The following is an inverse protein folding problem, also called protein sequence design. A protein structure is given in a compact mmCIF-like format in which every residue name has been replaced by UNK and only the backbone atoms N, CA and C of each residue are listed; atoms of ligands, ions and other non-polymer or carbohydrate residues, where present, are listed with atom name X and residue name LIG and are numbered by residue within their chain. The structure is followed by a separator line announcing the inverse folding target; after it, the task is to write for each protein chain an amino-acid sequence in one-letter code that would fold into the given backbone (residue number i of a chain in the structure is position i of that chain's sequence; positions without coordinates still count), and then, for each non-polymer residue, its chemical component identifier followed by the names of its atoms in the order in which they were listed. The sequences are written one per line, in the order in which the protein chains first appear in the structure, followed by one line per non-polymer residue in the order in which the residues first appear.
data_IF_386500932643
#
_entry.id   IF_386500932643
#
_cell.length_a   1.000
_cell.length_b   1.000
_cell.length_c   1.000
_cell.angle_alpha   90.00
_cell.angle_beta   90.00
_cell.angle_gamma   90.00
#
_symmetry.space_group_name_H-M   'P 1'
#
loop_
_entity.id
_entity.type
_entity.pdbx_description
1 polymer ?
#
# COMPACT_ATOMS: atom_id res chain seq x y z
N UNK A 1 16.46 2.39 -7.10
CA UNK A 1 15.43 0.43 -7.39
C UNK A 1 14.56 0.89 -5.91
N UNK A 2 13.25 0.13 -5.77
CA UNK A 2 12.58 0.15 -4.46
C UNK A 2 13.12 -1.20 -3.74
N UNK A 3 13.88 -1.08 -2.51
CA UNK A 3 14.09 -2.09 -1.68
C UNK A 3 13.13 -3.37 -1.31
N UNK A 4 13.11 -4.26 -1.41
CA UNK A 4 11.68 -5.10 -0.98
C UNK A 4 12.47 -5.23 0.83
N UNK A 5 11.74 -4.66 1.63
CA UNK A 5 11.96 -5.68 2.88
C UNK A 5 11.15 -6.48 3.27
N UNK A 6 11.46 -7.18 4.66
CA UNK A 6 11.00 -8.38 5.24
C UNK A 6 10.58 -7.89 6.05
N UNK A 7 9.23 -7.98 6.67
CA UNK A 7 8.29 -8.10 8.03
C UNK A 7 7.44 -9.27 8.25
N UNK A 8 7.50 -9.32 9.99
CA UNK A 8 7.62 -10.51 10.30
C UNK A 8 6.48 -10.37 11.70
N UNK A 9 4.91 -10.54 11.82
CA UNK A 9 3.75 -10.60 12.32
C UNK A 9 3.95 -11.80 13.31
N UNK A 10 3.56 -11.61 14.39
CA UNK A 10 3.17 -12.43 15.57
C UNK A 10 1.63 -12.64 16.27
N UNK A 11 0.88 -13.54 15.44
CA UNK A 11 -0.61 -13.25 16.20
C UNK A 11 -0.48 -14.38 17.22
N UNK A 12 -1.80 -13.83 18.47
CA UNK A 12 -1.48 -14.95 19.64
C UNK A 12 -2.00 -16.42 19.70
N UNK A 13 -2.34 -17.16 21.20
CA UNK A 13 -2.27 -18.79 20.43
C UNK A 13 -3.94 -18.90 20.35
N UNK A 14 -4.02 -19.92 19.72
CA UNK A 14 -5.44 -20.50 19.34
C UNK A 14 -6.35 -20.14 17.95
N UNK A 15 -5.43 -18.91 17.40
CA UNK A 15 -6.08 -18.27 16.27
C UNK A 15 -6.77 -18.91 15.19
N UNK A 16 -7.95 -18.90 14.89
CA UNK A 16 -8.54 -20.18 14.10
C UNK A 16 -8.33 -19.67 12.59
N UNK A 17 -7.73 -20.60 11.41
CA UNK A 17 -7.74 -20.37 10.35
C UNK A 17 -7.92 -19.52 9.61
N UNK A 18 -9.57 -19.28 9.75
CA UNK A 18 -10.28 -18.20 8.97
C UNK A 18 -9.84 -16.92 9.21
N UNK A 19 -9.28 -16.66 10.55
CA UNK A 19 -9.22 -15.01 10.91
C UNK A 19 -7.66 -15.05 10.48
N UNK A 20 -6.89 -15.38 10.38
CA UNK A 20 -5.54 -15.31 9.47
C UNK A 20 -5.79 -15.58 8.22
N UNK A 21 -6.63 -16.05 7.70
CA UNK A 21 -6.90 -15.63 5.86
C UNK A 21 -7.58 -14.58 5.89
N UNK A 22 -8.30 -14.44 7.05
CA UNK A 22 -8.81 -12.63 6.87
C UNK A 22 -8.10 -11.70 6.68
N UNK A 23 -6.97 -11.85 7.70
CA UNK A 23 -6.00 -10.89 8.30
C UNK A 23 -5.19 -10.69 6.47
N UNK A 24 -4.48 -11.92 6.30
CA UNK A 24 -3.66 -12.00 5.05
C UNK A 24 -4.50 -11.12 3.99
N UNK A 25 -5.88 -11.31 3.89
CA UNK A 25 -6.65 -10.89 2.44
C UNK A 25 -6.41 -9.24 2.79
N UNK A 26 -7.10 -8.96 4.34
CA UNK A 26 -7.23 -6.96 4.56
C UNK A 26 -6.11 -6.76 4.18
N UNK A 27 -4.59 -7.45 4.87
CA UNK A 27 -3.30 -6.79 4.40
C UNK A 27 -3.23 -6.50 3.21
N UNK A 28 -3.34 -7.47 2.29
CA UNK A 28 -2.96 -7.39 0.88
C UNK A 28 -3.69 -6.32 0.06
N UNK A 29 -4.99 -5.89 0.71
CA UNK A 29 -5.62 -4.94 0.25
C UNK A 29 -5.30 -3.79 0.40
N UNK A 30 -5.02 -3.41 1.99
CA UNK A 30 -4.33 -2.32 2.37
C UNK A 30 -3.06 -1.88 1.59
N UNK A 31 -1.97 -3.01 1.46
CA UNK A 31 -1.07 -3.42 0.60
C UNK A 31 -1.11 -2.36 -0.71
N UNK A 32 -1.41 -3.15 -1.62
CA UNK A 32 -2.28 -2.66 -3.40
C UNK A 32 -2.55 -1.64 -3.24
N UNK A 33 -3.39 -0.78 -2.18
CA UNK A 33 -3.59 0.57 -1.83
C UNK A 33 -2.48 1.50 -1.91
N UNK A 34 -1.85 1.18 -0.74
CA UNK A 34 -0.28 1.80 -0.21
C UNK A 34 0.44 2.26 -1.45
N UNK A 35 0.81 1.02 -2.22
CA UNK A 35 1.72 1.39 -3.42
C UNK A 35 1.75 1.95 -4.21
N UNK A 36 -0.24 1.65 -4.77
CA UNK A 36 -0.85 2.40 -6.23
C UNK A 36 -0.70 3.94 -5.66
N UNK A 37 -0.50 4.60 -4.20
CA UNK A 37 -0.79 5.46 -3.90
C UNK A 37 0.49 6.57 -4.01
N UNK A 38 1.77 5.43 -3.36
CA UNK A 38 3.01 6.12 -3.51
C UNK A 38 3.52 5.84 -4.65
N UNK A 39 3.34 4.98 -5.70
CA UNK A 39 3.34 5.06 -7.34
C UNK A 39 2.94 6.04 -7.81
N UNK A 40 1.41 6.40 -8.05
CA UNK A 40 0.63 7.84 -7.99
C UNK A 40 2.02 9.33 -7.82
N UNK A 41 2.04 9.19 -6.65
CA UNK A 41 3.13 10.55 -5.97
C UNK A 41 4.03 9.96 -6.81
N UNK A 42 4.88 9.51 -6.47
CA UNK A 42 6.57 9.32 -7.40
C UNK A 42 6.21 9.85 -8.72
N UNK A 43 5.05 9.32 -9.71
CA UNK A 43 4.82 9.52 -10.94
C UNK A 43 4.96 10.72 -11.38
N UNK A 44 3.83 11.30 -10.45
CA UNK A 44 3.38 12.97 -10.36
C UNK A 44 4.68 14.02 -10.38
N UNK A 45 5.11 13.83 -9.10
CA UNK A 45 6.61 14.59 -9.04
C UNK A 45 7.38 14.17 -9.86
N UNK A 46 7.77 13.02 -10.60
CA UNK A 46 8.56 13.16 -11.55
C UNK A 46 8.08 13.57 -12.88
N UNK A 47 6.89 14.26 -12.96
CA UNK A 47 6.20 15.30 -14.42
C UNK A 47 5.45 14.51 -15.41
N UNK A 48 4.97 13.28 -14.42
CA UNK A 48 3.41 12.60 -15.17
C UNK A 48 2.18 13.38 -15.09
N UNK A 49 1.76 13.58 -16.17
CA UNK A 49 0.82 14.59 -16.41
C UNK A 49 -0.44 13.72 -15.26
N UNK A 50 -1.17 14.22 -14.51
CA UNK A 50 -2.00 13.33 -13.33
C UNK A 50 -3.28 12.94 -14.28
N UNK A 51 -3.79 13.51 -15.29
CA UNK A 51 -4.56 13.13 -16.24
C UNK A 51 -4.95 11.85 -17.31
N UNK A 52 -3.83 11.47 -17.28
CA UNK A 52 -3.05 10.03 -17.58
C UNK A 52 -3.64 8.81 -16.48
N UNK A 53 -3.86 9.07 -15.60
CA UNK A 53 -4.41 8.43 -14.83
C UNK A 53 -5.95 7.51 -14.88
N UNK A 54 -5.53 6.07 -15.17
CA UNK A 54 -7.41 5.55 -14.78
C UNK A 54 -7.27 4.31 -14.53
N UNK A 55 -8.72 4.32 -13.45
CA UNK A 55 -8.92 2.89 -13.16
C UNK A 55 -9.36 2.02 -13.39
N UNK A 56 -9.53 0.48 -13.59
CA UNK A 56 -10.31 -0.29 -14.52
C UNK A 56 -10.95 -0.73 -13.81
N UNK A 57 -12.32 -1.47 -13.83
CA UNK A 57 -13.53 -1.77 -13.10
C UNK A 57 -13.07 -3.72 -12.64
N UNK A 58 -11.82 -4.21 -13.59
CA UNK A 58 -11.15 -5.40 -13.21
C UNK A 58 -10.26 -5.28 -11.52
N UNK A 59 -11.07 -6.16 -10.90
CA UNK A 59 -10.11 -6.64 -9.31
C UNK A 59 -8.78 -7.16 -10.19
N UNK A 60 -7.73 -6.84 -9.22
CA UNK A 60 -6.46 -7.79 -9.51
C UNK A 60 -6.87 -9.62 -9.15
N UNK A 61 -7.24 -9.99 -10.25
CA UNK A 61 -7.59 -10.95 -9.99
C UNK A 61 -6.02 -11.81 -9.19
N UNK A 62 -6.26 -12.73 -8.09
CA UNK A 62 -5.01 -13.78 -7.82
C UNK A 62 -4.19 -14.28 -7.92
N UNK A 63 -5.12 -14.54 -9.40
CA UNK A 63 -4.50 -16.00 -10.07
C UNK A 63 -4.60 -15.19 -11.83
N UNK A 64 -4.39 -13.90 -12.06
CA UNK A 64 -4.40 -13.96 -13.82
C UNK A 64 -2.68 -14.30 -14.28
N UNK A 65 -2.61 -15.47 -15.33
CA UNK A 65 -2.17 -16.39 -15.77
C UNK A 65 -0.94 -15.13 -16.74
N UNK A 66 -1.71 -14.11 -17.28
CA UNK A 66 -0.40 -13.23 -17.77
C UNK A 66 -0.50 -11.90 -17.25
N UNK A 67 0.34 -11.17 -17.99
CA UNK A 67 0.82 -9.21 -16.70
C UNK A 67 -0.57 -8.76 -16.84
N UNK A 68 -0.45 -7.98 -16.56
CA UNK A 68 -1.64 -6.71 -16.33
C UNK A 68 -1.28 -5.75 -17.36
N UNK A 69 -1.30 -6.07 -18.77
CA UNK A 69 -0.75 -4.93 -19.85
C UNK A 69 -2.12 -5.36 -20.59
N UNK A 70 -2.97 -3.76 -20.52
CA UNK A 70 -4.09 -3.64 -21.24
C UNK A 70 -3.74 -3.17 -22.51
N UNK A 71 -4.41 -3.83 -23.63
CA UNK A 71 -4.31 -2.97 -24.98
C UNK A 71 -5.51 -1.81 -25.20
N UNK A 72 -5.23 -1.27 -26.03
CA UNK A 72 -6.38 0.40 -26.16
C UNK A 72 -7.66 -0.71 -26.60
N UNK A 73 -7.82 -1.95 -27.02
CA UNK A 73 -9.24 -2.76 -27.52
C UNK A 73 -10.22 -2.70 -26.58
N UNK A 74 -9.67 -2.76 -24.80
CA UNK A 74 -10.01 -2.65 -23.85
C UNK A 74 -10.97 -1.62 -22.56
N UNK A 75 -10.45 -0.47 -23.61
CA UNK A 75 -10.96 1.10 -22.68
C UNK A 75 -12.34 0.61 -22.08
N UNK A 76 -13.09 -0.54 -22.58
CA UNK A 76 -14.43 -0.68 -22.13
C UNK A 76 -14.63 -1.27 -20.58
N UNK A 77 -13.51 -1.59 -20.02
CA UNK A 77 -13.05 -1.94 -18.85
C UNK A 77 -12.70 -1.09 -17.63
N UNK A 78 -12.94 0.53 -18.00
CA UNK A 78 -12.33 1.44 -17.33
C UNK A 78 -13.64 1.96 -16.54
N UNK A 79 -13.41 2.62 -15.14
CA UNK A 79 -14.42 2.72 -14.17
C UNK A 79 -14.74 4.07 -14.10
N UNK A 80 -13.65 4.65 -14.15
CA UNK A 80 -13.27 6.14 -14.24
C UNK A 80 -11.55 6.36 -14.80
N UNK A 81 -12.16 7.71 -15.66
CA UNK A 81 -10.62 8.46 -15.97
C UNK A 81 -10.34 9.91 -15.22
N UNK A 82 -8.92 10.17 -14.43
CA UNK A 82 -8.77 11.20 -13.78
C UNK A 82 -9.61 12.33 -14.71
N UNK A 83 -8.84 12.62 -15.99
CA UNK A 83 -9.33 13.52 -16.77
C UNK A 83 -11.06 13.70 -16.62
N UNK A 84 -11.85 13.33 -16.52
CA UNK A 84 -13.34 13.03 -16.38
C UNK A 84 -13.52 13.61 -15.64
N UNK A 85 -13.18 12.80 -14.12
CA UNK A 85 -13.15 13.09 -13.23
C UNK A 85 -12.58 12.66 -11.54
N UNK A 86 -11.58 14.24 -11.38
CA UNK A 86 -10.49 13.02 -10.18
C UNK A 86 -11.51 12.78 -9.03
N UNK A 87 -12.62 13.44 -8.89
CA UNK A 87 -13.39 13.06 -7.52
C UNK A 87 -14.10 11.28 -7.43
N UNK A 88 -14.30 11.17 -9.02
CA UNK A 88 -15.03 9.63 -9.26
C UNK A 88 -13.82 8.45 -9.15
N UNK A 89 -12.80 8.73 -10.03
CA UNK A 89 -11.38 8.38 -9.84
C UNK A 89 -11.00 8.26 -8.56
N UNK A 90 -10.51 8.92 -7.33
CA UNK A 90 -10.39 8.38 -6.24
C UNK A 90 -10.99 8.18 -5.29
N UNK A 91 -13.20 7.72 -5.89
CA UNK A 91 -14.24 7.55 -4.75
C UNK A 91 -13.84 5.79 -5.19
N UNK A 92 -13.57 5.85 -6.54
CA UNK A 92 -13.15 4.22 -7.27
C UNK A 92 -11.81 3.42 -6.89
N UNK A 93 -10.55 3.61 -6.39
CA UNK A 93 -9.59 3.60 -5.90
C UNK A 93 -9.86 3.72 -4.29
N UNK A 94 -10.55 4.18 -3.36
CA UNK A 94 -10.35 4.23 -2.03
C UNK A 94 -11.58 3.21 -1.74
N UNK A 95 -12.61 2.93 -2.71
CA UNK A 95 -13.77 1.70 -2.30
C UNK A 95 -13.51 0.33 -3.04
N UNK A 96 -12.57 0.55 -3.88
CA UNK A 96 -12.74 -0.80 -4.30
C UNK A 96 -11.38 -1.50 -3.62
N UNK A 97 -11.43 -3.12 -3.56
CA UNK A 97 -10.72 -3.74 -2.81
C UNK A 97 -9.14 -3.93 -3.07
N UNK A 98 -9.15 -3.66 -4.48
CA UNK A 98 -7.44 -4.08 -5.47
C UNK A 98 -8.25 -3.62 -6.48
N UNK A 99 -8.08 -1.88 -6.51
CA UNK A 99 -8.09 -0.86 -7.61
C UNK A 99 -7.04 -1.45 -8.50
N UNK A 100 -7.54 -1.38 -9.52
CA UNK A 100 -5.75 -1.72 -10.91
C UNK A 100 -6.22 -0.57 -11.29
N UNK A 101 -4.89 0.32 -11.26
CA UNK A 101 -4.52 2.02 -11.91
C UNK A 101 -3.71 1.96 -12.89
N UNK A 102 -3.71 2.65 -13.96
CA UNK A 102 -3.10 2.65 -15.26
C UNK A 102 -2.58 4.17 -15.73
N UNK A 103 -1.22 3.87 -16.14
CA UNK A 103 -0.69 5.32 -16.88
C UNK A 103 -1.03 5.39 -17.93
N UNK A 104 -2.00 6.35 -18.68
CA UNK A 104 -2.31 5.80 -20.12
C UNK A 104 -1.01 6.85 -21.14
N UNK A 105 -0.22 5.51 -21.64
CA UNK A 105 0.75 5.77 -22.31
C UNK A 105 -0.04 6.27 -24.65
N UNK A 106 1.02 6.60 -25.16
CA UNK A 106 0.29 6.81 -26.39
C UNK A 106 -0.10 5.70 -27.33
N UNK A 107 0.09 4.52 -26.84
CA UNK A 107 -0.40 3.45 -27.60
C UNK A 107 -0.80 2.37 -26.12
N UNK A 108 -0.45 2.32 -25.26
CA UNK A 108 -0.97 1.44 -24.57
C UNK A 108 -0.85 2.19 -22.94
N UNK A 109 -1.57 1.13 -21.83
CA UNK A 109 -2.07 1.59 -20.94
C UNK A 109 -0.97 0.49 -19.95
N UNK A 110 0.03 0.99 -19.14
CA UNK A 110 0.79 0.38 -18.03
C UNK A 110 0.43 0.53 -16.95
N UNK A 111 0.71 -0.77 -15.97
CA UNK A 111 -0.47 -1.04 -14.72
C UNK A 111 0.97 -0.26 -13.22
N UNK A 112 -0.01 0.43 -12.29
CA UNK A 112 1.13 1.01 -11.29
C UNK A 112 1.37 0.21 -10.40
N UNK A 113 0.51 -1.09 -10.47
CA UNK A 113 1.03 -2.77 -9.17
C UNK A 113 0.87 -3.87 -10.24
N UNK A 114 1.96 -3.74 -10.37
CA UNK A 114 2.27 -5.34 -11.14
C UNK A 114 2.37 -6.59 -9.51
N UNK A 115 1.62 -7.72 -10.11
CA UNK A 115 1.03 -8.91 -8.95
C UNK A 115 2.78 -9.90 -8.59
N UNK A 116 3.40 -9.62 -10.15
CA UNK A 116 4.37 -10.34 -10.21
C UNK A 116 5.88 -9.36 -10.33
N UNK A 117 5.30 -7.91 -9.79
CA UNK A 117 6.74 -7.33 -10.09
C UNK A 117 7.75 -7.16 -8.63
N UNK A 118 8.56 -5.93 -8.89
CA UNK A 118 9.18 -6.01 -7.42
C UNK A 118 9.07 -5.74 -6.57
N UNK A 119 7.55 -4.94 -6.38
CA UNK A 119 6.42 -4.26 -5.65
C UNK A 119 5.60 -5.61 -5.05
N UNK A 120 5.60 -6.36 -5.49
CA UNK A 120 4.91 -7.49 -4.81
C UNK A 120 4.74 -8.07 -3.85
N UNK A 121 3.28 -8.46 -3.16
CA UNK A 121 3.13 -8.70 -1.69
C UNK A 121 3.80 -9.90 -2.05
N UNK A 122 4.46 -10.73 -0.95
CA UNK A 122 4.58 -12.13 -1.00
C UNK A 122 4.51 -12.42 0.57
N UNK A 123 3.69 -13.69 0.49
CA UNK A 123 4.36 -14.13 1.68
C UNK A 123 4.40 -15.65 1.92
N UNK A 124 5.87 -15.40 2.42
CA UNK A 124 7.39 -16.10 3.11
C UNK A 124 7.17 -17.22 3.42
N UNK A 125 6.49 -16.82 4.62
CA UNK A 125 5.69 -18.21 5.39
C UNK A 125 4.72 -17.72 6.16
N UNK A 126 4.05 -18.64 6.36
CA UNK A 126 2.58 -19.38 7.04
C UNK A 126 2.87 -20.19 8.40
N UNK A 127 3.40 -19.91 9.94
CA UNK A 127 2.66 -21.27 10.61
C UNK A 127 1.59 -20.29 11.37
N UNK A 128 0.78 -21.79 11.66
CA UNK A 128 0.11 -21.75 12.17
C UNK A 128 0.02 -22.50 13.88
N UNK A 129 0.83 -22.72 14.03
CA UNK A 129 1.52 -23.52 15.27
C UNK A 129 1.92 -21.97 16.39
N UNK A 130 1.25 -22.29 17.49
CA UNK A 130 1.12 -21.14 18.13
C UNK A 130 2.67 -21.13 18.92
N UNK A 131 3.06 -19.77 18.66
CA UNK A 131 1.87 -18.67 18.08
C UNK A 131 2.13 -18.34 16.63
N UNK A 132 1.20 -18.20 16.22
CA UNK A 132 0.74 -18.01 14.57
C UNK A 132 1.47 -16.82 13.92
N UNK A 133 2.42 -17.28 13.23
CA UNK A 133 3.58 -16.59 12.57
C UNK A 133 3.26 -16.05 10.82
N UNK A 134 3.62 -15.16 10.66
CA UNK A 134 3.25 -14.48 9.14
C UNK A 134 4.70 -13.96 9.02
N UNK A 135 5.12 -14.38 8.07
CA UNK A 135 6.60 -13.10 7.43
C UNK A 135 6.12 -12.51 5.90
N UNK A 136 6.08 -11.71 5.52
CA UNK A 136 5.89 -10.58 4.23
C UNK A 136 6.86 -10.21 4.06
N UNK A 137 7.03 -9.67 2.52
CA UNK A 137 8.17 -9.62 2.05
C UNK A 137 7.16 -8.45 0.67
N UNK A 138 8.14 -7.43 0.49
CA UNK A 138 7.52 -6.23 -0.45
C UNK A 138 7.97 -4.95 -0.68
N UNK A 139 7.45 -3.78 -1.31
CA UNK A 139 7.97 -2.62 -1.09
C UNK A 139 8.06 -2.38 0.10
N UNK A 140 8.99 -1.79 0.64
CA UNK A 140 9.50 -1.47 2.24
C UNK A 140 8.43 -0.85 2.79
N UNK A 141 8.51 0.27 1.92
CA UNK A 141 7.65 1.88 1.97
C UNK A 141 6.16 1.24 2.70
N UNK A 142 5.51 0.48 1.99
CA UNK A 142 3.91 0.50 1.89
C UNK A 142 3.77 -1.30 3.44
N UNK A 143 4.73 -1.75 3.18
CA UNK A 143 5.19 -2.82 4.44
C UNK A 143 5.19 -2.47 5.61
N UNK A 144 6.22 -1.47 5.90
CA UNK A 144 6.36 -0.51 7.15
C UNK A 144 5.21 0.07 7.76
N UNK A 145 4.13 0.44 7.09
CA UNK A 145 3.34 1.56 6.83
C UNK A 145 2.14 0.98 7.58
N UNK A 146 1.90 -0.56 7.12
CA UNK A 146 1.17 -1.77 7.50
C UNK A 146 1.50 -2.42 8.70
N UNK A 147 3.25 -2.53 9.26
CA UNK A 147 3.67 -3.07 10.35
C UNK A 147 3.49 -2.08 11.53
N UNK A 148 3.52 -0.62 11.34
CA UNK A 148 3.36 0.24 12.35
C UNK A 148 2.04 0.81 12.62
N UNK A 149 1.00 0.51 11.75
CA UNK A 149 -0.12 0.54 11.65
C UNK A 149 -0.98 0.31 13.31
N UNK A 150 -1.37 1.53 13.74
CA UNK A 150 -1.84 2.01 15.05
C UNK A 150 -1.06 2.46 16.37
N UNK A 151 0.17 2.11 16.02
CA UNK A 151 1.13 3.32 17.12
C UNK A 151 1.93 4.75 16.57
N UNK A 152 1.11 5.11 14.85
CA UNK A 152 1.69 6.20 14.43
C UNK A 152 0.79 7.70 15.02
N UNK A 153 -0.34 7.34 15.59
CA UNK A 153 -0.70 8.78 15.88
C UNK A 153 -0.14 8.92 17.29
N UNK A 154 0.35 8.28 17.96
CA UNK A 154 0.94 8.24 19.03
C UNK A 154 2.62 8.80 18.86
N UNK A 155 2.99 8.20 17.44
CA UNK A 155 4.67 8.90 16.58
C UNK A 155 4.47 9.83 16.14
N UNK A 156 3.33 10.79 15.27
CA UNK A 156 3.07 11.93 14.49
C UNK A 156 3.26 12.70 16.27
N UNK A 157 2.87 12.72 17.29
CA UNK A 157 2.60 13.21 18.39
C UNK A 157 4.34 13.43 18.92
N UNK A 158 4.63 11.97 19.15
CA UNK A 158 6.07 11.96 19.70
C UNK A 158 7.24 12.19 18.66
N UNK A 159 7.25 12.62 17.32
CA UNK A 159 7.69 13.08 15.99
C UNK A 159 7.56 14.63 16.41
N UNK A 160 6.56 15.09 16.66
CA UNK A 160 6.99 16.68 16.90
C UNK A 160 7.13 17.16 18.35
N UNK A 161 7.47 15.92 19.13
CA UNK A 161 8.25 15.82 20.52
C UNK A 161 9.91 16.01 20.25
N UNK A 162 10.09 14.89 19.36
CA UNK A 162 11.71 14.61 19.32
C UNK A 162 12.34 14.89 18.52
N UNK A 163 12.06 15.61 17.41
CA UNK A 163 12.84 16.57 16.85
C UNK A 163 13.73 16.99 17.43
N UNK A 164 13.42 17.06 18.81
CA UNK A 164 14.95 17.57 19.37
C UNK A 164 15.90 16.34 19.85
N UNK A 165 15.72 15.11 19.75
CA UNK A 165 16.20 13.79 20.43
C UNK A 165 16.79 12.86 18.73
N UNK A 166 17.75 12.89 18.17
CA UNK A 166 17.79 12.44 16.78
C UNK A 166 18.46 11.18 16.90
N UNK A 167 18.54 10.08 17.71
CA UNK A 167 19.28 9.04 17.57
C UNK A 167 18.20 7.40 17.37
N UNK A 168 17.01 7.52 17.66
CA UNK A 168 16.01 5.97 17.34
C UNK A 168 15.76 6.39 15.73
N UNK A 169 15.47 7.56 15.43
CA UNK A 169 14.94 7.79 14.09
C UNK A 169 15.53 7.30 12.58
N UNK A 170 16.79 6.82 12.60
CA UNK A 170 17.09 6.73 11.53
C UNK A 170 17.31 5.45 10.81
N UNK A 171 16.85 4.15 11.92
CA UNK A 171 16.70 3.29 10.59
C UNK A 171 14.93 3.15 10.79
N UNK A 172 14.00 4.35 11.23
CA UNK A 172 12.87 4.00 10.97
C UNK A 172 12.41 5.51 9.68
N UNK A 173 13.07 6.55 9.59
CA UNK A 173 12.70 7.32 8.64
C UNK A 173 12.99 7.03 7.08
N UNK A 174 13.93 5.50 6.90
CA UNK A 174 13.71 4.85 5.75
C UNK A 174 12.87 4.12 5.19
N UNK A 175 11.99 3.51 6.74
CA UNK A 175 10.82 3.32 5.92
C UNK A 175 9.66 3.55 5.97
N UNK A 176 9.05 4.61 6.40
CA UNK A 176 7.89 5.27 6.46
C UNK A 176 7.76 6.47 5.14
N UNK A 177 8.63 6.01 3.82
CA UNK A 177 7.99 6.89 3.04
C UNK A 177 7.35 6.63 1.77
N UNK A 178 5.92 6.18 2.24
CA UNK A 178 4.63 6.09 1.37
C UNK A 178 4.24 7.64 1.84
N UNK A 179 4.03 7.93 3.04
CA UNK A 179 3.41 8.81 3.10
C UNK A 179 4.31 9.94 3.05
N UNK A 180 5.49 9.86 3.39
CA UNK A 180 6.29 11.05 3.69
C UNK A 180 6.13 11.57 2.14
N UNK A 181 6.40 10.54 1.09
CA UNK A 181 6.42 10.65 -0.54
C UNK A 181 4.82 11.75 -0.97
N UNK A 182 3.92 11.53 -0.39
CA UNK A 182 2.28 11.31 -0.45
C UNK A 182 2.14 13.24 -0.06
N UNK A 183 3.39 13.64 1.28
CA UNK A 183 3.13 14.53 1.65
C UNK A 183 4.00 15.68 1.44
N UNK A 184 4.97 15.11 0.45
CA UNK A 184 5.98 16.15 -0.18
C UNK A 184 5.61 17.05 -0.89
N UNK A 185 5.97 18.66 -0.56
CA UNK A 185 5.42 19.68 -1.12
C UNK A 185 5.43 19.37 -2.79
N UNK A 186 6.09 18.73 -3.22
CA UNK A 186 6.20 18.57 -4.47
C UNK A 186 4.83 17.43 -5.00
N UNK A 187 4.30 16.69 -3.94
CA UNK A 187 2.93 16.25 -4.84
C UNK A 187 1.69 17.03 -5.00
N UNK A 188 0.58 17.46 -5.94
CA UNK A 188 -0.23 18.87 -6.27
C UNK A 188 -1.18 18.86 -4.91
N UNK A 189 -1.22 19.86 -4.32
CA UNK A 189 -2.48 19.79 -3.04
C UNK A 189 -3.69 19.00 -3.56
N UNK A 190 -4.36 19.01 -4.35
CA UNK A 190 -5.20 18.34 -4.71
C UNK A 190 -5.48 17.02 -4.90
N UNK A 191 -4.42 16.41 -5.44
CA UNK A 191 -4.03 15.08 -5.17
C UNK A 191 -3.86 14.79 -4.19
N UNK A 192 -2.82 15.50 -2.87
CA UNK A 192 -2.25 14.83 -1.63
C UNK A 192 -3.66 15.12 -0.51
N UNK A 193 -4.65 15.79 -0.44
CA UNK A 193 -6.07 16.03 -0.17
C UNK A 193 -6.52 14.13 -0.16
N UNK A 194 -6.50 13.87 -1.25
CA UNK A 194 -7.43 12.24 -1.59
C UNK A 194 -6.64 11.29 -1.14
N UNK A 195 -5.07 11.25 -1.50
CA UNK A 195 -4.08 10.09 -1.06
C UNK A 195 -3.99 10.07 0.46
N UNK A 196 -3.91 11.28 1.21
CA UNK A 196 -3.79 11.43 2.94
C UNK A 196 -5.29 10.88 3.27
N UNK A 197 -6.41 11.18 2.85
CA UNK A 197 -7.24 10.34 3.05
C UNK A 197 -7.87 8.89 2.96
N UNK A 198 -7.31 8.61 2.24
CA UNK A 198 -6.91 6.99 1.64
C UNK A 198 -6.29 6.45 2.61
N UNK A 199 -5.46 7.26 2.67
CA UNK A 199 -4.01 6.57 3.54
C UNK A 199 -4.29 6.47 5.13
N UNK A 200 -5.25 7.29 5.30
CA UNK A 200 -5.79 7.06 6.85
C UNK A 200 -6.87 6.05 7.05
N UNK A 201 -7.89 6.33 6.16
CA UNK A 201 -8.61 4.89 6.23
C UNK A 201 -8.14 3.89 6.46
N UNK A 202 -7.28 3.61 5.27
CA UNK A 202 -6.25 2.27 4.82
C UNK A 202 -5.63 1.57 5.94
N UNK A 203 -4.90 3.06 7.06
CA UNK A 203 -4.10 2.75 8.20
C UNK A 203 -4.88 2.12 9.30
N UNK A 204 -6.19 2.80 9.42
CA UNK A 204 -7.21 3.08 10.71
C UNK A 204 -7.95 1.01 10.64
N UNK A 205 -8.00 0.87 9.24
CA UNK A 205 -8.48 -0.79 8.93
C UNK A 205 -7.51 -1.30 9.14
N UNK A 206 -6.41 -1.11 9.20
CA UNK A 206 -5.17 -2.01 9.70
C UNK A 206 -4.51 -1.89 10.80
N UNK A 207 -4.67 -0.88 11.82
CA UNK A 207 -4.88 -0.80 12.82
C UNK A 207 -5.99 -2.03 13.71
N UNK A 208 -6.84 -1.63 13.23
CA UNK A 208 -8.24 -2.27 14.12
C UNK A 208 -7.85 -3.43 13.89
N UNK A 209 -7.55 -4.63 12.51
CA UNK A 209 -7.41 -5.79 12.08
C UNK A 209 -6.28 -6.29 13.16
N UNK A 210 -4.97 -5.65 13.68
CA UNK A 210 -3.84 -5.67 14.50
C UNK A 210 -4.18 -5.97 15.97
N UNK A 211 -5.20 -5.22 16.46
CA UNK A 211 -5.89 -4.79 17.57
C UNK A 211 -6.74 -6.37 17.71
N UNK A 212 -7.68 -6.50 16.99
CA UNK A 212 -8.73 -7.83 16.80
C UNK A 212 -7.68 -9.24 16.45
N UNK A 213 -6.59 -8.92 16.61
CA UNK A 213 -5.91 -10.04 16.24
C UNK A 213 -5.25 -9.99 17.15
N UNK A 214 -4.56 -9.18 17.96
CA UNK A 214 -3.51 -9.17 19.06
C UNK A 214 -2.29 -9.09 18.16
N UNK A 215 -2.04 -8.93 17.57
CA UNK A 215 -1.29 -8.53 16.65
C UNK A 215 0.08 -7.81 17.06
N UNK A 216 1.02 -8.46 17.52
CA UNK A 216 2.55 -8.21 18.12
C UNK A 216 3.21 -7.58 16.72
N UNK A 217 4.07 -6.80 17.18
CA UNK A 217 4.76 -6.74 15.53
C UNK A 217 6.77 -6.71 16.35
N UNK A 218 7.32 -7.67 16.12
CA UNK A 218 8.54 -8.04 16.92
C UNK A 218 9.85 -7.17 16.57
N UNK A 219 9.77 -7.38 14.96
CA UNK A 219 10.92 -6.96 14.35
C UNK A 219 10.99 -6.58 13.21
N UNK A 220 11.26 -5.49 12.44
CA UNK A 220 11.62 -5.12 11.01
C UNK A 220 13.06 -5.57 10.90
N UNK A 221 13.06 -6.94 10.02
CA UNK A 221 14.80 -6.87 9.51
C UNK A 221 15.05 -6.15 7.52
N UNK A 222 15.43 -5.40 7.90
CA UNK A 222 15.44 -4.44 6.49
C UNK A 222 17.05 -5.11 5.92
N UNK A 223 17.12 -6.13 5.44
CA UNK A 223 18.31 -6.69 4.64
C UNK A 223 17.53 -7.74 3.90
N UNK A 224 17.38 -7.20 2.70
CA UNK A 224 17.86 -8.26 1.47
C UNK A 224 18.41 -6.99 -0.09
#
# INVERSE_FOLDING_TARGET
MQERVRATFFAEEGLPTWALVHYLQQTEINYIKLVTLERIATLVQGGLDPDALVVAGESAELYQREGLRLEPSREHLFLARKEESAQKFWNVVSRHARPVVFVRETDSYRPLYELRGTNALIIRNLSINSPAKVTLEGAGTALADIYYAGEREERARIQWANEQQAQVGVNLQELARASQIINDPATPPGIREYMQEIVRQTLARQTRLNTELEIRAPSVNARV
#
